data_IF_256469321714
#
_entry.id   IF_256469321714
#
_cell.length_a   1.000
_cell.length_b   1.000
_cell.length_c   1.000
_cell.angle_alpha   90.00
_cell.angle_beta   90.00
_cell.angle_gamma   90.00
#
_symmetry.space_group_name_H-M   'P 1'
#
loop_
_entity.id
_entity.type
_entity.pdbx_description
1 polymer ?
#
# COMPACT_ATOMS: atom_id res chain seq x y z
N UNK A 1 -20.00 2.01 15.54
CA UNK A 1 -18.79 1.28 14.83
C UNK A 1 -18.75 1.35 13.07
N UNK A 2 -17.76 1.90 13.10
CA UNK A 2 -17.25 2.56 11.84
C UNK A 2 -16.65 1.70 10.67
N UNK A 3 -17.00 1.17 9.44
CA UNK A 3 -16.72 0.62 8.32
C UNK A 3 -15.82 1.36 7.33
N UNK A 4 -14.58 1.68 7.25
CA UNK A 4 -14.06 2.13 6.28
C UNK A 4 -13.56 0.81 5.58
N UNK A 5 -13.77 1.25 3.57
CA UNK A 5 -13.44 0.32 2.95
C UNK A 5 -11.82 0.66 2.02
N UNK A 6 -11.07 -0.03 1.69
CA UNK A 6 -9.84 0.58 0.96
C UNK A 6 -9.88 -0.38 -0.24
N UNK A 7 -10.96 -0.88 -0.60
CA UNK A 7 -10.97 -1.46 -2.25
C UNK A 7 -12.84 -1.38 -2.97
N UNK A 8 -12.55 -1.25 -4.29
CA UNK A 8 -14.06 -0.23 -4.12
C UNK A 8 -15.40 -1.52 -4.57
N UNK A 9 -15.66 -1.76 -3.46
CA UNK A 9 -16.60 -3.11 -3.50
C UNK A 9 -18.11 -2.55 -2.65
N UNK A 10 -19.08 -2.43 -3.88
CA UNK A 10 -20.52 -1.66 -3.46
C UNK A 10 -21.10 -2.53 -2.29
N UNK A 11 -20.91 -3.59 -2.21
CA UNK A 11 -21.61 -4.61 -1.51
C UNK A 11 -21.46 -4.05 0.21
N UNK A 12 -20.81 -3.73 0.75
CA UNK A 12 -19.77 -3.23 1.75
C UNK A 12 -20.90 -2.07 2.37
N UNK A 13 -21.30 -0.98 1.68
CA UNK A 13 -21.90 0.34 1.65
C UNK A 13 -23.84 -0.32 1.64
N UNK A 14 -24.13 -1.19 0.73
CA UNK A 14 -25.37 -1.58 0.49
C UNK A 14 -25.32 -2.44 1.76
N UNK A 15 -24.80 -3.04 2.64
CA UNK A 15 -24.92 -3.82 3.21
C UNK A 15 -25.06 -2.61 4.82
N UNK A 16 -23.86 -1.68 4.89
CA UNK A 16 -24.52 -0.90 5.80
C UNK A 16 -25.60 -0.21 6.04
N UNK A 17 -26.03 0.57 4.67
CA UNK A 17 -27.27 1.03 4.55
C UNK A 17 -28.72 0.14 5.13
N UNK A 18 -28.52 -0.90 4.62
CA UNK A 18 -29.61 -2.17 5.26
C UNK A 18 -29.12 -2.40 6.84
N UNK A 19 -28.87 -2.42 7.24
CA UNK A 19 -28.45 -2.51 8.42
C UNK A 19 -28.39 -1.42 9.36
N UNK A 20 -28.17 -0.57 8.85
CA UNK A 20 -28.37 1.03 9.32
C UNK A 20 -27.20 1.29 10.33
N UNK A 21 -25.92 1.08 9.76
CA UNK A 21 -24.95 1.38 10.21
C UNK A 21 -24.09 2.32 9.46
N UNK A 22 -23.47 3.27 10.12
CA UNK A 22 -22.98 4.62 9.46
C UNK A 22 -21.45 3.69 9.12
N UNK A 23 -21.35 4.24 7.25
CA UNK A 23 -20.45 4.29 6.49
C UNK A 23 -19.35 5.07 6.05
N UNK A 24 -18.27 5.14 6.01
CA UNK A 24 -17.02 6.28 5.47
C UNK A 24 -16.34 5.48 4.69
N UNK A 25 -15.52 6.11 3.73
CA UNK A 25 -14.62 5.67 2.59
C UNK A 25 -13.55 6.27 3.27
N UNK A 26 -12.25 5.57 3.23
CA UNK A 26 -10.62 6.26 3.25
C UNK A 26 -10.45 6.00 2.22
N UNK A 27 -9.43 6.91 1.50
CA UNK A 27 -8.27 6.69 0.81
C UNK A 27 -7.33 6.88 1.50
N UNK A 28 -5.95 6.08 0.71
CA UNK A 28 -4.68 5.94 1.55
C UNK A 28 -3.79 7.38 0.54
N UNK A 29 -4.10 7.72 -0.74
CA UNK A 29 -3.47 8.46 -1.49
C UNK A 29 -4.63 9.40 -2.00
N UNK A 30 -3.73 10.65 -2.05
CA UNK A 30 -4.87 12.27 -2.20
C UNK A 30 -5.39 11.69 -3.63
N UNK A 31 -4.69 11.13 -4.59
CA UNK A 31 -4.57 11.57 -6.20
C UNK A 31 -4.59 9.54 -7.13
N UNK A 32 -5.87 8.91 -5.79
CA UNK A 32 -6.53 8.09 -7.15
C UNK A 32 -7.43 9.25 -8.14
N UNK A 33 -6.96 9.04 -9.30
CA UNK A 33 -7.88 9.77 -10.26
C UNK A 33 -9.21 8.49 -10.59
N UNK A 34 -10.00 8.44 -9.71
CA UNK A 34 -11.58 8.25 -10.07
C UNK A 34 -12.60 8.31 -11.31
N UNK A 35 -11.91 9.25 -11.83
CA UNK A 35 -12.59 9.66 -13.34
C UNK A 35 -12.37 8.65 -14.65
N UNK A 36 -12.57 7.43 -14.55
CA UNK A 36 -12.54 6.93 -15.38
C UNK A 36 -14.41 6.95 -15.67
N UNK A 37 -14.80 7.76 -16.54
CA UNK A 37 -16.45 7.12 -16.71
C UNK A 37 -17.09 5.62 -17.90
N UNK A 38 -16.48 5.03 -18.19
CA UNK A 38 -15.96 4.25 -18.59
C UNK A 38 -16.33 3.06 -17.12
N UNK A 39 -16.16 2.96 -16.14
CA UNK A 39 -15.64 2.28 -14.77
C UNK A 39 -17.09 2.37 -14.13
N UNK A 40 -17.74 3.90 -13.73
CA UNK A 40 -18.87 3.48 -13.50
C UNK A 40 -20.52 2.61 -13.94
N UNK A 41 -20.04 2.81 -15.41
CA UNK A 41 -21.31 1.87 -15.93
C UNK A 41 -21.01 0.36 -15.91
N UNK A 42 -19.93 0.19 -15.50
CA UNK A 42 -19.24 -1.24 -15.63
C UNK A 42 -19.99 -2.01 -14.07
N UNK A 43 -19.87 -0.65 -13.16
CA UNK A 43 -20.37 -1.01 -12.05
C UNK A 43 -21.82 -0.78 -11.52
N UNK A 44 -22.59 -0.11 -12.70
CA UNK A 44 -23.79 0.40 -12.25
C UNK A 44 -25.21 -1.10 -11.89
N UNK A 45 -24.98 -1.41 -12.99
CA UNK A 45 -25.85 -2.72 -13.08
C UNK A 45 -25.56 -3.67 -12.05
N UNK A 46 -23.96 -4.31 -11.91
CA UNK A 46 -24.19 -4.84 -11.14
C UNK A 46 -24.28 -4.69 -9.16
N UNK A 47 -23.99 -3.23 -9.47
CA UNK A 47 -24.42 -2.54 -7.98
C UNK A 47 -26.06 -2.55 -8.12
N UNK A 48 -27.15 -2.21 -8.38
CA UNK A 48 -28.41 -2.28 -8.55
C UNK A 48 -28.81 -3.44 -8.46
N UNK A 49 -28.51 -4.65 -9.51
CA UNK A 49 -28.75 -5.61 -8.96
C UNK A 49 -28.86 -6.71 -7.68
N UNK A 50 -27.66 -6.52 -7.09
CA UNK A 50 -26.88 -7.00 -5.49
C UNK A 50 -28.34 -5.79 -4.76
N UNK A 51 -28.45 -4.49 -5.40
CA UNK A 51 -29.03 -3.77 -3.86
C UNK A 51 -30.53 -4.57 -3.94
N UNK A 52 -31.46 -4.59 -5.32
CA UNK A 52 -32.56 -4.85 -5.30
C UNK A 52 -32.33 -6.41 -4.93
N UNK A 53 -31.79 -7.49 -4.71
CA UNK A 53 -31.53 -8.72 -4.13
C UNK A 53 -31.91 -8.44 -2.54
N UNK A 54 -31.32 -7.34 -2.16
CA UNK A 54 -31.40 -7.17 -0.62
C UNK A 54 -32.49 -6.38 -0.48
N UNK A 55 -33.36 -5.80 -1.54
CA UNK A 55 -34.42 -5.07 -0.86
C UNK A 55 -34.08 -3.77 -0.82
N UNK A 56 -33.49 -2.96 -1.32
CA UNK A 56 -32.63 -1.74 -1.65
C UNK A 56 -32.78 -0.99 -2.46
N UNK A 57 -33.00 0.22 -3.02
CA UNK A 57 -33.94 1.05 -3.79
C UNK A 57 -32.31 1.28 -4.39
N UNK A 58 -32.51 1.40 -6.25
CA UNK A 58 -31.40 2.24 -6.83
C UNK A 58 -30.65 2.92 -6.63
N UNK A 59 -29.60 3.12 -7.14
CA UNK A 59 -28.39 3.95 -6.67
C UNK A 59 -27.98 4.72 -8.09
N UNK A 60 -28.69 6.10 -8.31
CA UNK A 60 -28.22 6.47 -9.67
C UNK A 60 -26.50 7.12 -9.95
N UNK A 61 -26.09 7.71 -8.97
CA UNK A 61 -24.39 8.24 -8.36
C UNK A 61 -24.14 7.62 -7.87
N UNK A 62 -23.51 6.12 -8.86
CA UNK A 62 -22.17 5.39 -8.26
C UNK A 62 -20.86 5.96 -7.68
N UNK A 63 -20.62 6.87 -8.58
CA UNK A 63 -19.01 7.48 -7.51
C UNK A 63 -19.51 7.76 -6.20
N UNK A 64 -20.42 9.29 -6.36
CA UNK A 64 -21.10 9.26 -4.52
C UNK A 64 -21.22 8.00 -3.43
N UNK A 65 -21.84 6.71 -4.25
CA UNK A 65 -22.30 5.74 -3.58
C UNK A 65 -20.52 5.46 -3.21
N UNK A 66 -19.75 4.87 -3.97
CA UNK A 66 -18.74 4.30 -3.55
C UNK A 66 -17.64 4.99 -2.60
N UNK A 67 -17.48 6.31 -3.12
CA UNK A 67 -16.39 6.88 -2.24
C UNK A 67 -16.95 7.71 -1.51
N UNK A 68 -18.41 7.84 -1.01
CA UNK A 68 -18.82 8.65 -0.36
C UNK A 68 -18.98 9.93 -0.72
N UNK A 69 -19.77 10.69 -0.74
CA UNK A 69 -19.59 12.70 -0.79
C UNK A 69 -18.60 13.28 -0.01
N UNK A 70 -18.14 12.74 0.99
CA UNK A 70 -16.81 13.56 1.74
C UNK A 70 -15.72 12.04 2.27
N UNK A 71 -15.05 11.94 1.50
CA UNK A 71 -14.05 10.73 1.95
C UNK A 71 -13.17 11.40 2.85
N UNK A 72 -12.57 10.16 3.77
CA UNK A 72 -11.25 10.84 4.84
C UNK A 72 -9.76 10.37 3.67
N UNK A 73 -9.16 10.62 4.14
CA UNK A 73 -7.74 11.09 3.30
C UNK A 73 -7.12 10.23 4.70
N UNK A 74 -6.45 9.11 4.65
CA UNK A 74 -5.87 8.35 5.87
C UNK A 74 -4.66 8.69 5.37
N UNK A 75 -3.80 9.54 6.00
CA UNK A 75 -2.23 10.01 5.00
C UNK A 75 -1.80 10.95 5.30
N UNK A 76 -0.34 10.94 5.84
CA UNK A 76 0.63 12.05 6.20
C UNK A 76 0.22 13.44 5.34
N UNK A 77 0.01 14.51 6.05
CA UNK A 77 0.25 15.59 5.09
C UNK A 77 1.23 16.20 5.18
N UNK A 78 3.10 15.64 5.44
CA UNK A 78 4.11 15.79 5.20
C UNK A 78 4.31 15.34 3.60
N UNK A 79 3.63 14.00 3.53
CA UNK A 79 3.47 12.85 2.32
C UNK A 79 2.79 13.67 1.23
N UNK A 80 2.06 14.30 1.26
CA UNK A 80 0.56 14.86 0.77
C UNK A 80 0.92 16.25 0.46
N UNK A 81 1.68 17.03 -0.34
CA UNK A 81 1.45 18.42 -1.22
C UNK A 81 0.46 19.04 -1.09
N UNK A 82 -0.14 20.26 0.00
CA UNK A 82 -1.76 20.56 0.08
C UNK A 82 -1.32 21.49 -1.54
N UNK A 83 -0.95 21.64 -2.52
CA UNK A 83 -0.99 22.29 -4.24
C UNK A 83 -2.55 22.90 -4.41
N UNK A 84 -3.48 22.65 -2.98
CA UNK A 84 -4.46 23.33 -3.52
C UNK A 84 -5.94 22.94 -4.46
N UNK A 85 -5.39 20.94 -4.53
CA UNK A 85 -5.78 20.11 -4.93
C UNK A 85 -6.54 19.31 -4.65
N UNK A 86 -6.75 19.76 -3.12
CA UNK A 86 -7.54 18.81 -2.34
C UNK A 86 -8.61 19.61 -1.95
N UNK A 87 -9.75 19.44 -2.22
CA UNK A 87 -11.04 20.40 -1.68
C UNK A 87 -11.01 20.32 -0.13
N UNK A 88 -11.52 21.45 0.39
CA UNK A 88 -11.40 21.94 1.61
C UNK A 88 -12.20 21.12 2.61
N UNK A 89 -13.43 20.26 1.65
CA UNK A 89 -14.69 19.83 2.49
C UNK A 89 -13.64 17.88 3.30
N UNK A 90 -12.75 18.00 2.94
CA UNK A 90 -11.80 16.41 2.73
C UNK A 90 -11.20 16.21 3.94
N UNK A 91 -11.81 15.30 4.71
CA UNK A 91 -11.42 15.22 5.89
C UNK A 91 -10.05 14.29 6.32
N UNK A 92 -8.90 15.14 6.33
CA UNK A 92 -7.44 14.24 6.23
C UNK A 92 -7.51 13.68 8.04
N UNK A 93 -7.06 12.65 8.26
CA UNK A 93 -6.18 12.17 9.23
C UNK A 93 -4.62 11.89 8.92
N UNK A 94 -4.06 11.91 10.59
CA UNK A 94 -3.09 10.64 10.11
C UNK A 94 -3.16 9.44 9.67
N UNK A 95 -2.15 8.57 8.91
CA UNK A 95 -1.89 7.63 8.53
C UNK A 95 -2.33 6.48 9.51
N UNK A 96 -3.26 5.51 9.05
CA UNK A 96 -3.46 4.32 10.01
C UNK A 96 -2.29 3.59 10.20
N UNK A 97 -1.91 3.57 11.02
CA UNK A 97 -0.78 2.72 11.10
C UNK A 97 -0.74 1.47 12.60
N UNK A 98 -0.58 0.45 12.61
CA UNK A 98 -0.69 -0.05 13.74
C UNK A 98 0.31 -0.47 13.87
N UNK A 99 0.81 -0.54 15.10
CA UNK A 99 2.08 -0.32 15.77
C UNK A 99 2.52 -1.97 15.95
N UNK A 100 3.66 -2.55 15.26
CA UNK A 100 3.95 -3.80 15.08
C UNK A 100 5.13 -3.86 15.84
N UNK A 101 4.96 -4.80 16.80
CA UNK A 101 5.45 -5.57 17.89
C UNK A 101 6.25 -6.91 17.21
N UNK A 102 6.27 -7.15 16.71
CA UNK A 102 6.82 -8.50 16.22
C UNK A 102 8.20 -8.34 16.40
N UNK A 103 8.89 -9.08 16.39
CA UNK A 103 10.46 -9.57 16.68
C UNK A 103 11.08 -9.63 14.91
N UNK A 104 11.75 -9.34 14.86
CA UNK A 104 12.35 -10.01 13.48
C UNK A 104 13.26 -11.26 13.92
N UNK A 105 12.65 -12.02 12.87
CA UNK A 105 13.43 -13.41 12.66
C UNK A 105 15.09 -13.21 13.18
N UNK A 106 15.54 -15.03 13.83
CA UNK A 106 17.28 -14.51 14.20
C UNK A 106 18.00 -14.39 13.23
N UNK A 107 17.84 -15.47 11.98
CA UNK A 107 18.41 -15.12 11.09
C UNK A 107 18.85 -13.75 9.91
N UNK A 108 17.39 -13.04 10.10
CA UNK A 108 17.66 -12.22 9.73
C UNK A 108 18.33 -10.86 10.52
N UNK A 109 18.40 -10.85 12.10
CA UNK A 109 18.93 -10.41 12.80
C UNK A 109 20.14 -10.77 13.04
N UNK A 110 21.52 -12.06 12.85
CA UNK A 110 22.24 -12.90 12.18
C UNK A 110 22.78 -11.73 11.05
N UNK A 111 21.83 -12.02 10.01
CA UNK A 111 22.41 -11.18 8.42
C UNK A 111 22.77 -9.48 8.70
N UNK A 112 21.87 -8.46 9.17
CA UNK A 112 22.02 -7.72 9.81
C UNK A 112 23.10 -7.28 10.61
N UNK A 113 23.04 -7.96 11.51
CA UNK A 113 24.81 -7.53 12.42
C UNK A 113 25.80 -8.17 11.65
N UNK A 114 25.99 -8.94 10.62
CA UNK A 114 27.10 -9.82 9.84
C UNK A 114 28.34 -8.67 9.46
N UNK A 115 28.00 -7.66 8.95
CA UNK A 115 28.81 -6.24 8.23
C UNK A 115 27.52 -5.35 7.88
N UNK A 116 27.69 -4.23 7.43
CA UNK A 116 27.42 -2.68 6.52
C UNK A 116 26.04 -3.37 6.75
N UNK A 117 24.97 -2.21 6.77
CA UNK A 117 23.60 -1.99 6.54
C UNK A 117 23.66 -2.43 5.04
N UNK A 118 22.42 -3.67 5.14
CA UNK A 118 21.76 -3.86 3.74
C UNK A 118 21.16 -2.73 3.13
N UNK A 119 21.17 -3.15 1.82
CA UNK A 119 19.57 -1.95 0.81
C UNK A 119 18.60 -3.33 0.86
N UNK A 120 17.28 -2.80 0.98
CA UNK A 120 15.76 -3.53 0.98
C UNK A 120 15.46 -2.99 0.22
N UNK A 121 15.47 -4.60 -1.10
CA UNK A 121 14.01 -4.13 -1.71
C UNK A 121 13.21 -4.88 -1.98
N UNK A 122 11.74 -4.36 -2.54
CA UNK A 122 10.69 -4.96 -2.64
C UNK A 122 9.09 -4.95 -2.75
N UNK A 123 8.68 -5.29 -3.12
CA UNK A 123 7.39 -4.79 -4.17
C UNK A 123 6.18 -4.91 -3.92
N UNK A 124 6.07 -5.84 -2.17
CA UNK A 124 5.02 -5.79 -2.00
C UNK A 124 4.37 -6.62 -2.53
N UNK A 125 2.80 -5.92 -2.96
CA UNK A 125 1.43 -6.97 -3.18
C UNK A 125 2.02 -7.01 -4.62
N UNK A 126 2.64 -6.17 -5.21
CA UNK A 126 2.81 -5.75 -6.45
C UNK A 126 2.98 -6.91 -7.47
N UNK A 127 2.49 -7.41 -8.30
CA UNK A 127 3.52 -8.46 -9.17
C UNK A 127 4.35 -8.29 -10.04
N UNK A 128 5.51 -8.29 -10.27
CA UNK A 128 6.43 -7.75 -10.80
C UNK A 128 7.51 -8.91 -11.65
N UNK A 129 8.06 -8.45 -12.93
CA UNK A 129 8.88 -9.78 -12.95
C UNK A 129 9.77 -10.06 -12.06
N UNK A 130 10.84 -11.18 -12.29
CA UNK A 130 11.70 -11.40 -11.36
C UNK A 130 13.09 -10.68 -12.15
N UNK A 131 12.81 -10.86 -13.10
CA UNK A 131 14.23 -9.51 -14.02
C UNK A 131 14.57 -8.28 -13.29
N UNK A 132 13.17 -7.80 -12.77
CA UNK A 132 13.12 -6.53 -11.95
C UNK A 132 13.88 -6.47 -10.63
N UNK A 133 13.75 -7.54 -9.96
CA UNK A 133 14.54 -7.99 -8.60
C UNK A 133 15.94 -8.51 -9.36
N UNK A 134 16.16 -9.14 -9.91
CA UNK A 134 17.31 -8.94 -10.33
C UNK A 134 18.61 -7.47 -10.96
N UNK A 135 17.96 -6.88 -11.59
CA UNK A 135 18.16 -5.74 -11.90
C UNK A 135 18.65 -5.31 -10.69
N UNK A 136 17.85 -4.88 -9.23
CA UNK A 136 18.20 -3.74 -8.52
C UNK A 136 19.28 -4.81 -7.43
N UNK A 137 18.75 -6.46 -7.21
CA UNK A 137 20.43 -6.74 -6.49
C UNK A 137 21.60 -6.57 -7.42
N UNK A 138 21.53 -6.57 -8.87
CA UNK A 138 22.92 -6.35 -9.40
C UNK A 138 23.22 -5.04 -9.24
N UNK A 139 22.22 -3.98 -9.51
CA UNK A 139 22.51 -2.54 -8.94
C UNK A 139 22.96 -2.48 -7.23
N UNK A 140 22.52 -2.76 -6.95
CA UNK A 140 22.65 -2.67 -5.10
C UNK A 140 23.76 -3.29 -5.23
N UNK A 141 24.36 -4.20 -5.57
CA UNK A 141 25.68 -4.76 -5.89
C UNK A 141 26.90 -4.17 -6.08
N UNK A 142 26.97 -3.75 -7.26
CA UNK A 142 27.35 -2.51 -7.70
C UNK A 142 27.80 -1.78 -7.12
N UNK A 143 26.86 -1.36 -5.95
CA UNK A 143 27.30 0.05 -5.22
C UNK A 143 28.21 -0.53 -3.79
N UNK A 144 28.37 -1.94 -3.76
CA UNK A 144 28.89 -2.54 -2.44
C UNK A 144 28.39 -2.47 -1.41
N UNK A 145 26.91 -2.77 -1.68
CA UNK A 145 25.74 -3.10 -0.90
C UNK A 145 25.21 -4.27 -0.61
N UNK A 146 24.98 -4.98 0.44
CA UNK A 146 24.35 -6.46 0.42
C UNK A 146 22.99 -6.14 0.85
N UNK A 147 22.24 -7.50 0.17
CA UNK A 147 20.77 -7.09 -0.27
C UNK A 147 19.96 -7.65 0.58
N UNK A 148 18.73 -7.11 0.96
CA UNK A 148 17.34 -7.98 1.97
C UNK A 148 16.12 -8.25 0.93
N UNK A 149 16.08 -8.96 0.44
CA UNK A 149 14.83 -8.95 -0.83
C UNK A 149 13.83 -9.18 -0.12
N UNK A 150 12.82 -8.30 -0.19
CA UNK A 150 11.55 -8.26 0.01
C UNK A 150 10.65 -9.77 -1.21
N UNK A 151 10.49 -11.07 -0.87
CA UNK A 151 9.51 -11.85 -1.69
C UNK A 151 8.53 -11.21 -2.47
N UNK A 152 7.76 -10.83 -1.47
CA UNK A 152 6.36 -9.95 -1.54
C UNK A 152 5.29 -11.11 -2.01
N UNK A 153 3.93 -10.73 -2.95
CA UNK A 153 3.13 -11.69 -3.63
C UNK A 153 3.33 -12.16 -4.91
N UNK A 154 4.84 -11.57 -5.52
CA UNK A 154 5.84 -11.97 -6.79
C UNK A 154 6.14 -13.37 -6.39
N UNK A 155 6.47 -13.68 -5.43
CA UNK A 155 6.74 -15.31 -5.09
C UNK A 155 8.48 -14.49 -5.50
N UNK A 156 9.45 -13.21 -5.51
CA UNK A 156 10.59 -13.28 -5.68
C UNK A 156 12.19 -13.94 -5.29
N UNK A 157 12.77 -14.30 -6.03
CA UNK A 157 13.86 -15.30 -5.39
C UNK A 157 14.96 -14.65 -5.56
N UNK A 158 16.34 -15.18 -4.79
CA UNK A 158 17.56 -14.60 -4.89
C UNK A 158 17.94 -14.79 -6.64
N UNK A 159 19.00 -14.02 -6.98
CA UNK A 159 19.43 -14.85 -8.38
C UNK A 159 20.31 -15.41 -8.57
N UNK A 160 21.44 -15.83 -7.11
CA UNK A 160 22.56 -17.01 -6.71
C UNK A 160 22.51 -16.93 -5.22
N UNK A 161 23.18 -18.20 -5.53
CA UNK A 161 23.05 -18.54 -3.99
C UNK A 161 24.67 -18.01 -2.75
N UNK A 162 24.59 -16.28 -3.54
CA UNK A 162 26.03 -15.86 -2.57
C UNK A 162 25.29 -15.09 -0.97
N UNK A 163 26.13 -15.04 -0.02
CA UNK A 163 26.00 -14.95 0.88
C UNK A 163 25.44 -13.37 1.52
N UNK A 164 25.85 -12.74 0.52
CA UNK A 164 25.66 -10.98 0.32
C UNK A 164 23.76 -11.02 0.12
N UNK A 165 23.15 -11.49 0.07
CA UNK A 165 21.55 -11.40 -0.23
C UNK A 165 21.10 -12.25 0.66
N UNK A 166 20.18 -11.89 1.68
CA UNK A 166 18.88 -12.24 2.29
C UNK A 166 17.61 -12.13 1.78
N UNK A 167 17.00 -13.22 1.35
CA UNK A 167 15.45 -13.74 0.87
C UNK A 167 14.49 -13.48 2.25
N UNK A 168 13.51 -12.68 2.38
CA UNK A 168 12.63 -12.44 3.68
C UNK A 168 11.30 -12.72 2.76
N UNK A 169 10.01 -13.44 4.11
CA UNK A 169 8.67 -13.58 3.19
C UNK A 169 8.03 -11.90 3.97
N UNK A 170 7.27 -12.43 4.83
CA UNK A 170 6.13 -11.24 5.23
C UNK A 170 7.30 -11.10 6.87
N UNK A 171 7.56 -9.77 7.09
CA UNK A 171 8.35 -8.86 8.03
C UNK A 171 7.83 -7.80 8.37
N UNK A 172 8.28 -7.50 9.97
CA UNK A 172 7.79 -6.30 10.62
C UNK A 172 8.44 -5.29 10.20
N UNK A 173 8.05 -4.05 9.09
CA UNK A 173 8.81 -3.58 8.24
C UNK A 173 9.23 -2.02 9.32
N UNK A 174 9.02 -1.90 10.35
CA UNK A 174 8.72 -1.11 11.26
C UNK A 174 9.93 -0.85 12.05
N UNK A 175 10.43 -2.54 12.52
CA UNK A 175 11.69 -2.80 12.90
C UNK A 175 12.97 -2.98 11.86
N UNK A 176 12.58 -3.64 10.99
CA UNK A 176 13.56 -3.38 9.54
C UNK A 176 14.32 -2.19 9.42
N UNK A 177 13.44 -1.36 8.59
CA UNK A 177 13.78 -0.34 8.07
C UNK A 177 14.98 0.58 8.71
N UNK A 178 14.89 0.76 10.00
CA UNK A 178 15.94 1.79 10.78
C UNK A 178 17.12 0.69 11.05
N UNK A 179 17.25 0.04 10.14
CA UNK A 179 18.67 -0.62 9.98
C UNK A 179 19.33 -1.56 8.85
N UNK A 180 18.53 -0.83 7.85
CA UNK A 180 19.04 -0.97 6.53
C UNK A 180 19.87 0.86 5.80
N UNK A 181 20.19 0.38 4.86
CA UNK A 181 20.86 1.75 4.15
C UNK A 181 19.80 2.34 3.64
N UNK A 182 18.89 1.88 2.76
CA UNK A 182 18.26 2.23 1.99
C UNK A 182 16.83 1.38 1.53
N UNK A 183 15.86 2.22 1.06
CA UNK A 183 14.51 1.39 0.83
C UNK A 183 14.17 1.28 -0.63
N UNK A 184 14.17 0.36 -1.24
CA UNK A 184 13.70 0.20 -2.89
C UNK A 184 12.17 -0.05 -2.63
N UNK A 185 11.21 0.48 -3.36
CA UNK A 185 10.22 -0.15 -3.19
C UNK A 185 9.01 0.39 -4.01
N UNK A 186 7.80 -0.47 -4.37
CA UNK A 186 6.66 -0.01 -5.30
C UNK A 186 5.91 1.73 -5.25
N UNK A 187 5.82 1.93 -3.88
CA UNK A 187 5.43 3.43 -3.91
C UNK A 187 4.44 3.31 -2.89
N UNK A 188 3.70 1.82 -2.69
CA UNK A 188 2.28 1.71 -1.86
C UNK A 188 2.18 2.37 -0.72
N UNK A 189 1.09 3.39 -0.38
CA UNK A 189 0.95 3.90 0.48
C UNK A 189 1.83 3.37 2.16
N UNK A 190 1.24 2.48 2.48
CA UNK A 190 1.72 1.94 3.69
C UNK A 190 2.91 1.59 4.07
N UNK A 191 3.84 1.13 2.92
CA UNK A 191 5.55 1.20 2.73
C UNK A 191 5.65 2.55 2.93
N UNK A 192 5.80 3.20 2.07
CA UNK A 192 5.65 4.90 1.79
C UNK A 192 6.12 5.19 3.03
N UNK A 193 4.92 5.15 4.03
CA UNK A 193 4.74 5.76 5.24
C UNK A 193 5.09 5.10 6.16
N UNK A 194 5.58 3.84 6.09
CA UNK A 194 6.87 3.26 7.26
C UNK A 194 8.02 3.80 6.87
N UNK A 195 9.00 3.66 5.67
CA UNK A 195 9.83 3.88 5.52
C UNK A 195 10.11 5.94 5.40
N UNK A 196 8.87 6.74 5.53
CA UNK A 196 9.33 7.67 5.83
C UNK A 196 9.51 7.89 7.20
N UNK A 197 8.68 6.90 7.73
CA UNK A 197 8.59 7.22 9.40
C UNK A 197 10.05 6.55 9.53
N UNK A 198 10.46 5.80 9.46
CA UNK A 198 11.74 5.36 9.58
C UNK A 198 13.14 5.93 9.50
N UNK A 199 12.82 7.17 8.77
CA UNK A 199 14.14 8.18 8.34
C UNK A 199 15.37 7.71 7.62
N UNK A 200 14.44 6.41 6.85
CA UNK A 200 15.37 6.28 5.86
C UNK A 200 15.32 6.55 4.23
N UNK A 201 16.72 6.22 3.83
CA UNK A 201 16.66 6.53 2.20
C UNK A 201 15.84 5.92 1.52
N UNK A 202 14.73 6.52 0.41
CA UNK A 202 13.97 5.88 -0.55
C UNK A 202 13.73 5.58 -2.03
N UNK A 203 14.02 4.55 -2.39
CA UNK A 203 14.05 4.78 -4.14
C UNK A 203 12.66 3.96 -4.38
N UNK A 204 11.85 4.84 -4.95
CA UNK A 204 10.51 4.68 -5.28
C UNK A 204 10.22 4.03 -6.74
N UNK A 205 10.04 2.94 -7.38
CA UNK A 205 10.29 2.20 -8.26
C UNK A 205 8.42 1.90 -8.77
N UNK A 206 7.30 3.13 -9.23
CA UNK A 206 6.08 2.76 -9.30
C UNK A 206 5.98 1.50 -10.45
N UNK A 207 4.45 1.03 -9.88
CA UNK A 207 3.95 0.47 -10.87
C UNK A 207 3.07 0.45 -11.37
N UNK A 208 1.75 0.87 -10.64
CA UNK A 208 0.57 0.76 -10.62
C UNK A 208 -0.29 1.44 -9.20
N UNK A 209 -1.10 1.98 -9.58
CA UNK A 209 -2.14 2.54 -8.21
C UNK A 209 -1.77 3.96 -7.52
N UNK A 210 -1.46 3.59 -6.40
CA UNK A 210 -1.49 4.91 -5.43
C UNK A 210 -0.19 5.26 -5.44
#
# INVERSE_FOLDING_TARGET
MFLATGMLHFVAQSLAEKLSIPHHFALFSPRLEVEVPSRDALIAGPLNAHRASIGLPAVDNVRDFLFTKQPWIAADVSLIPRDGKIDSDIVQTSPWVLADERPLPHDLLEFLSAGSPPVYVGFGSMRVPQDTANAAIEAIRAQGHRVVLGSGLAGLVASDDKDDCFVLGEVNQQALFPRVAAVIHHGGAGTTTTAARSGCAQVVVPQAAD
#
